data_IF_054802210163
#
_entry.id   IF_054802210163
#
_cell.length_a   1.000
_cell.length_b   1.000
_cell.length_c   1.000
_cell.angle_alpha   90.00
_cell.angle_beta   90.00
_cell.angle_gamma   90.00
#
_symmetry.space_group_name_H-M   'P 1'
#
loop_
_entity.id
_entity.type
_entity.pdbx_description
1 polymer ?
#
# COMPACT_ATOMS: atom_id res chain seq x y z
N UNK A 1 11.35 -20.51 20.45
CA UNK A 1 11.76 -20.11 19.35
C UNK A 1 10.80 -21.05 18.07
N UNK A 2 9.69 -20.56 17.66
CA UNK A 2 8.74 -21.91 16.35
C UNK A 2 9.44 -21.46 14.69
N UNK A 3 9.25 -22.10 13.95
CA UNK A 3 9.79 -21.77 12.46
C UNK A 3 8.45 -21.76 11.72
N UNK A 4 7.50 -20.55 11.58
CA UNK A 4 6.46 -20.64 10.83
C UNK A 4 6.66 -20.25 9.34
N UNK A 5 5.86 -21.30 9.06
CA UNK A 5 5.94 -21.34 7.45
C UNK A 5 4.35 -20.35 6.65
N UNK A 6 4.52 -19.52 5.89
CA UNK A 6 3.87 -19.26 4.71
C UNK A 6 3.77 -18.99 3.47
N UNK A 7 2.89 -19.84 2.96
CA UNK A 7 2.48 -20.39 1.22
C UNK A 7 1.65 -19.45 0.93
N UNK A 8 2.25 -18.92 -0.34
CA UNK A 8 0.82 -17.64 -1.44
C UNK A 8 0.61 -18.87 -2.72
N UNK A 9 -0.41 -19.10 -3.03
CA UNK A 9 -0.90 -19.22 -4.82
C UNK A 9 -1.71 -18.06 -4.79
N UNK A 10 -1.77 -18.17 -6.45
CA UNK A 10 -2.92 -17.03 -7.10
C UNK A 10 -4.22 -17.93 -7.61
N UNK A 11 -3.40 -19.34 -8.08
CA UNK A 11 -4.87 -19.88 -8.68
C UNK A 11 -3.79 -21.79 -9.43
N UNK A 12 -2.76 -21.79 -9.01
CA UNK A 12 -2.46 -23.46 -9.16
C UNK A 12 -1.92 -24.27 -8.09
N UNK A 13 -2.99 -25.27 -8.04
CA UNK A 13 -2.90 -26.02 -7.06
C UNK A 13 -1.32 -27.08 -6.89
N UNK A 14 -0.31 -27.19 -7.88
CA UNK A 14 0.76 -27.78 -8.28
C UNK A 14 1.69 -26.83 -7.38
N UNK A 15 2.04 -25.87 -7.43
CA UNK A 15 2.45 -24.50 -7.18
C UNK A 15 2.66 -24.29 -5.09
N UNK A 16 1.40 -24.64 -4.77
CA UNK A 16 0.73 -24.58 -3.47
C UNK A 16 1.58 -25.90 -3.22
N UNK A 17 1.32 -27.21 -3.59
CA UNK A 17 2.24 -28.92 -3.18
C UNK A 17 3.07 -28.53 -3.12
N UNK A 18 4.19 -28.03 -3.70
CA UNK A 18 5.62 -27.78 -3.66
C UNK A 18 6.31 -27.13 -2.49
N UNK A 19 5.15 -25.70 -2.36
CA UNK A 19 5.83 -24.89 -1.16
C UNK A 19 5.61 -25.70 0.29
N UNK A 20 4.48 -26.27 -0.28
CA UNK A 20 4.13 -26.84 1.37
C UNK A 20 5.61 -28.13 1.88
N UNK A 21 5.80 -28.44 0.58
CA UNK A 21 6.58 -29.66 0.82
C UNK A 21 7.99 -29.27 1.13
N UNK A 22 8.32 -27.89 0.42
CA UNK A 22 9.77 -27.47 0.90
C UNK A 22 9.37 -26.72 2.22
N UNK A 23 7.98 -26.38 2.73
CA UNK A 23 8.08 -25.45 4.05
C UNK A 23 7.88 -26.33 5.37
N UNK A 24 7.60 -27.78 4.96
CA UNK A 24 8.08 -29.03 6.04
C UNK A 24 8.90 -29.59 6.23
N UNK A 25 9.73 -29.51 4.91
CA UNK A 25 11.29 -30.35 5.09
C UNK A 25 11.86 -29.22 5.57
N UNK A 26 11.88 -28.11 6.05
CA UNK A 26 12.38 -27.03 6.13
C UNK A 26 11.93 -27.17 8.23
N UNK A 27 11.26 -27.83 8.25
CA UNK A 27 10.99 -27.99 9.95
C UNK A 27 9.47 -27.10 10.65
N UNK A 28 8.91 -26.36 9.48
CA UNK A 28 7.75 -25.07 9.24
C UNK A 28 6.62 -25.85 10.03
N UNK A 29 6.47 -25.52 11.18
CA UNK A 29 5.44 -25.75 11.80
C UNK A 29 4.87 -24.97 13.05
N UNK A 30 3.20 -23.68 12.86
CA UNK A 30 2.48 -24.15 11.94
C UNK A 30 2.95 -23.16 10.19
N UNK A 31 1.69 -24.01 9.31
CA UNK A 31 2.35 -23.32 8.32
C UNK A 31 1.20 -22.64 7.46
N UNK A 32 0.73 -21.05 7.40
CA UNK A 32 0.24 -20.58 7.23
C UNK A 32 -0.41 -21.05 5.84
N UNK A 33 -1.53 -20.89 4.41
CA UNK A 33 -1.43 -21.09 2.87
C UNK A 33 -2.85 -20.21 2.30
N UNK A 34 -2.39 -19.43 2.16
CA UNK A 34 -3.01 -17.75 1.44
C UNK A 34 -3.23 -18.47 0.20
N UNK A 35 -4.77 -18.44 -0.35
CA UNK A 35 -5.24 -18.25 -1.79
C UNK A 35 -5.64 -16.58 -1.89
N UNK A 36 -4.73 -16.09 -2.67
CA UNK A 36 -5.13 -14.78 -3.13
C UNK A 36 -5.33 -14.52 -5.03
N UNK A 37 -6.36 -14.26 -5.29
CA UNK A 37 -6.64 -13.50 -6.76
C UNK A 37 -6.14 -11.78 -6.77
N UNK A 38 -5.53 -12.20 -8.33
CA UNK A 38 -5.14 -10.48 -8.42
C UNK A 38 -5.99 -9.20 -7.66
N UNK A 39 -7.49 -9.84 -7.46
CA UNK A 39 -8.76 -9.31 -7.18
C UNK A 39 -8.86 -8.74 -5.52
N UNK A 40 -8.17 -10.07 -4.70
CA UNK A 40 -8.49 -9.95 -3.45
C UNK A 40 -7.20 -9.35 -2.82
N UNK A 41 -7.32 -8.33 -2.49
CA UNK A 41 -6.18 -7.64 -1.88
C UNK A 41 -5.97 -7.94 -0.37
N UNK A 42 -7.12 -8.58 0.09
CA UNK A 42 -6.80 -9.16 1.49
C UNK A 42 -6.55 -10.51 2.08
N UNK A 43 -5.19 -10.57 2.81
CA UNK A 43 -4.40 -11.79 3.01
C UNK A 43 -4.85 -12.18 4.72
N UNK A 44 -5.97 -12.77 4.86
CA UNK A 44 -6.42 -13.25 6.34
C UNK A 44 -5.02 -13.78 6.89
N UNK A 45 -4.91 -14.91 6.29
CA UNK A 45 -3.93 -16.06 6.44
C UNK A 45 -2.04 -15.26 6.65
N UNK A 46 -1.98 -14.15 5.98
CA UNK A 46 -0.52 -13.57 5.97
C UNK A 46 -1.15 -12.85 7.51
N UNK A 47 -2.18 -11.96 7.52
CA UNK A 47 -2.18 -11.48 8.97
C UNK A 47 -2.28 -12.02 10.67
N UNK A 48 -3.08 -13.56 10.36
CA UNK A 48 -3.00 -14.50 10.80
C UNK A 48 -1.51 -14.76 11.59
N UNK A 49 -0.25 -15.30 10.51
CA UNK A 49 0.70 -15.41 10.52
C UNK A 49 1.35 -14.41 11.05
N UNK A 50 1.10 -13.40 10.74
CA UNK A 50 1.95 -11.89 11.01
C UNK A 50 1.80 -11.97 12.95
N UNK A 51 0.89 -11.98 13.21
CA UNK A 51 0.33 -11.57 14.44
C UNK A 51 0.90 -13.09 15.39
N UNK A 52 0.80 -14.23 14.95
CA UNK A 52 1.63 -15.28 15.46
C UNK A 52 2.82 -15.05 16.23
N UNK A 53 3.72 -14.49 15.32
CA UNK A 53 5.11 -14.07 15.56
C UNK A 53 5.81 -13.72 16.01
N UNK A 54 6.28 -14.26 17.18
CA UNK A 54 6.85 -13.43 18.30
C UNK A 54 8.37 -13.03 18.52
N UNK A 55 8.61 -12.57 19.16
CA UNK A 55 10.46 -12.72 19.56
C UNK A 55 11.45 -13.39 19.31
N UNK A 56 12.18 -13.94 18.57
CA UNK A 56 13.22 -15.09 18.30
C UNK A 56 12.41 -15.94 17.20
N UNK A 57 11.27 -15.86 16.96
CA UNK A 57 10.93 -16.87 15.85
C UNK A 57 11.51 -16.89 14.27
N UNK A 58 11.13 -17.76 13.80
CA UNK A 58 11.42 -17.38 12.42
C UNK A 58 10.27 -17.89 11.68
N UNK A 59 10.10 -16.70 10.70
CA UNK A 59 9.47 -17.01 9.60
C UNK A 59 9.83 -17.50 8.35
N UNK A 60 9.56 -18.92 7.28
CA UNK A 60 10.13 -19.07 6.20
C UNK A 60 9.14 -19.21 4.84
N UNK A 61 9.05 -18.72 3.96
CA UNK A 61 8.82 -18.64 2.70
C UNK A 61 9.81 -19.33 1.67
N UNK A 62 8.99 -20.36 0.92
CA UNK A 62 9.73 -20.68 -0.38
C UNK A 62 10.40 -20.00 -1.33
N UNK A 63 9.79 -18.63 -1.66
CA UNK A 63 10.19 -17.82 -2.00
C UNK A 63 10.15 -16.34 -1.69
N UNK A 64 11.08 -15.64 -1.69
CA UNK A 64 10.56 -13.84 -1.45
C UNK A 64 9.20 -13.28 -2.04
N UNK A 65 9.13 -13.38 -3.55
CA UNK A 65 7.54 -13.09 -4.30
C UNK A 65 6.36 -13.91 -3.32
N UNK A 66 6.37 -15.23 -2.67
CA UNK A 66 5.31 -15.25 -2.16
C UNK A 66 5.02 -14.26 -0.93
N UNK A 67 5.35 -13.51 0.04
CA UNK A 67 5.40 -12.50 0.97
C UNK A 67 5.68 -11.32 0.40
N UNK A 68 6.46 -10.78 -0.72
CA UNK A 68 6.11 -9.21 -0.95
C UNK A 68 5.56 -9.27 -2.29
N UNK A 69 4.34 -8.05 -2.87
CA UNK A 69 4.22 -7.67 -3.89
C UNK A 69 5.00 -6.69 -5.01
N UNK A 70 5.84 -6.17 -3.84
CA UNK A 70 6.85 -4.94 -4.47
C UNK A 70 8.08 -5.14 -3.57
N UNK A 71 9.21 -5.03 -4.17
CA UNK A 71 10.39 -4.49 -3.13
C UNK A 71 10.27 -3.55 -2.12
N UNK A 72 9.09 -2.77 -2.29
CA UNK A 72 9.40 -1.81 -1.60
C UNK A 72 8.32 -2.38 0.11
N UNK A 73 7.15 -3.48 -0.37
CA UNK A 73 6.22 -4.23 0.57
C UNK A 73 6.83 -5.44 1.23
N UNK A 74 8.37 -6.11 0.63
CA UNK A 74 9.31 -6.80 0.84
C UNK A 74 9.86 -6.46 2.34
N UNK A 75 10.48 -4.90 2.09
CA UNK A 75 11.39 -4.28 2.67
C UNK A 75 10.58 -3.92 3.96
N UNK A 76 9.75 -3.27 3.95
CA UNK A 76 8.46 -2.77 4.89
C UNK A 76 8.04 -3.76 5.84
N UNK A 77 7.82 -5.29 5.11
CA UNK A 77 7.80 -6.47 6.06
C UNK A 77 8.68 -6.62 6.72
N UNK A 78 9.68 -7.06 6.22
CA UNK A 78 11.07 -7.60 6.66
C UNK A 78 11.70 -6.24 8.13
N UNK A 79 11.01 -4.89 7.87
CA UNK A 79 11.62 -4.15 9.17
C UNK A 79 10.69 -4.14 9.86
N UNK A 80 9.56 -4.54 10.06
CA UNK A 80 8.37 -4.91 10.91
C UNK A 80 8.98 -6.22 11.53
N UNK A 81 9.29 -7.37 10.65
CA UNK A 81 9.88 -8.55 11.92
C UNK A 81 11.24 -8.37 12.30
N UNK A 82 12.42 -7.22 12.24
CA UNK A 82 13.23 -7.58 12.22
C UNK A 82 12.87 -6.65 13.85
N UNK A 83 12.02 -5.75 13.86
CA UNK A 83 12.03 -4.80 14.70
C UNK A 83 11.98 -5.18 16.00
N UNK A 84 10.80 -6.72 15.53
CA UNK A 84 9.88 -7.37 16.54
C UNK A 84 11.25 -8.56 17.01
N UNK A 85 11.64 -8.39 16.42
CA UNK A 85 12.72 -9.58 16.75
C UNK A 85 12.79 -10.79 16.15
N UNK A 86 11.94 -10.91 14.79
CA UNK A 86 11.53 -11.86 14.28
C UNK A 86 12.72 -11.93 13.42
N UNK A 87 13.30 -13.35 13.41
CA UNK A 87 14.07 -13.85 11.50
C UNK A 87 12.81 -14.56 10.47
N UNK A 88 13.28 -13.81 9.86
CA UNK A 88 13.16 -14.37 7.79
C UNK A 88 14.08 -15.24 7.20
N UNK A 89 13.43 -15.73 6.64
CA UNK A 89 14.01 -17.32 6.03
C UNK A 89 13.60 -17.38 4.73
N UNK A 90 14.02 -17.43 3.42
CA UNK A 90 13.62 -17.51 2.19
C UNK A 90 14.53 -18.87 1.48
N UNK A 91 13.70 -20.12 1.54
CA UNK A 91 14.66 -21.24 1.07
C UNK A 91 14.97 -20.97 -0.48
N UNK A 92 14.38 -20.75 -1.47
CA UNK A 92 15.25 -20.80 -3.47
C UNK A 92 15.83 -19.63 -3.44
N UNK A 93 15.97 -18.49 -2.41
CA UNK A 93 16.99 -17.62 -2.48
C UNK A 93 18.54 -17.61 -1.51
N UNK A 94 17.85 -18.71 -0.85
CA UNK A 94 19.09 -19.09 0.28
C UNK A 94 18.94 -17.82 1.29
N UNK A 95 18.09 -17.26 1.46
CA UNK A 95 18.15 -15.81 2.37
C UNK A 95 17.63 -16.13 3.52
N UNK A 96 18.65 -15.89 4.76
CA UNK A 96 18.13 -16.24 6.32
C UNK A 96 18.56 -14.73 7.13
N UNK A 97 17.88 -13.77 7.29
CA UNK A 97 18.24 -12.66 8.10
C UNK A 97 18.57 -13.00 10.17
N UNK A 98 19.24 -14.17 10.19
CA UNK A 98 19.47 -14.06 11.40
C UNK A 98 21.53 -14.35 11.10
N UNK A 99 21.34 -14.54 10.01
CA UNK A 99 23.06 -14.88 9.22
C UNK A 99 23.79 -13.18 9.57
N UNK A 100 24.69 -12.89 8.84
CA UNK A 100 25.54 -11.55 8.84
C UNK A 100 25.48 -11.61 7.29
N UNK A 101 24.93 -12.67 6.65
CA UNK A 101 25.21 -12.31 4.79
C UNK A 101 23.31 -11.93 4.34
N UNK A 102 22.57 -12.27 5.44
CA UNK A 102 21.49 -11.95 5.11
C UNK A 102 21.06 -10.88 5.50
N UNK A 103 21.24 -10.14 6.63
CA UNK A 103 21.37 -8.87 7.16
C UNK A 103 22.06 -7.73 6.49
N UNK A 104 23.09 -8.25 5.95
CA UNK A 104 23.67 -7.26 4.46
C UNK A 104 22.74 -7.67 2.97
N UNK A 105 22.00 -8.50 2.51
CA UNK A 105 21.41 -8.70 1.70
C UNK A 105 19.93 -7.71 1.57
N UNK A 106 19.48 -7.76 3.14
CA UNK A 106 18.19 -6.74 3.38
C UNK A 106 18.66 -5.28 3.33
N UNK A 107 19.82 -5.03 3.84
CA UNK A 107 20.48 -3.83 3.94
C UNK A 107 20.56 -2.96 2.24
N UNK A 108 20.96 -3.84 1.65
CA UNK A 108 21.18 -3.50 0.15
C UNK A 108 19.22 -3.45 -0.50
N UNK A 109 18.79 -4.32 0.09
CA UNK A 109 17.49 -4.41 -0.78
C UNK A 109 16.12 -3.33 0.00
N UNK A 110 16.57 -2.92 1.14
CA UNK A 110 16.03 -1.55 2.08
C UNK A 110 16.81 -0.19 0.71
N UNK A 111 18.02 -0.12 0.45
CA UNK A 111 18.43 1.02 -0.08
C UNK A 111 17.98 0.96 -1.41
N UNK A 112 17.91 0.14 -1.95
CA UNK A 112 17.44 0.18 -3.19
C UNK A 112 16.02 1.08 -3.21
N UNK A 113 15.25 -0.20 -2.41
CA UNK A 113 13.66 0.28 -1.99
C UNK A 113 13.54 1.65 -1.43
N UNK A 114 13.92 2.54 -1.25
CA UNK A 114 14.41 3.87 -1.02
C UNK A 114 14.53 4.35 -1.93
N UNK A 115 15.49 4.12 -2.76
CA UNK A 115 16.06 5.04 -4.20
C UNK A 115 15.08 4.75 -4.95
N UNK A 116 14.28 3.52 -5.45
CA UNK A 116 13.14 3.33 -6.07
C UNK A 116 11.89 4.73 -5.42
N UNK A 117 11.73 4.73 -4.25
CA UNK A 117 10.84 5.77 -3.71
C UNK A 117 11.35 7.08 -3.83
N UNK A 118 12.07 7.44 -3.74
CA UNK A 118 12.93 8.68 -4.01
C UNK A 118 12.96 9.31 -6.33
N UNK A 119 13.04 8.46 -6.84
CA UNK A 119 12.99 8.26 -7.99
C UNK A 119 11.47 8.72 -8.78
N UNK A 120 10.28 7.66 -7.93
CA UNK A 120 9.10 8.48 -8.35
C UNK A 120 8.74 8.90 -7.54
N UNK A 121 9.02 10.01 -6.92
CA UNK A 121 8.66 11.30 -5.93
C UNK A 121 9.18 12.06 -6.76
N UNK A 122 10.50 12.56 -7.13
CA UNK A 122 10.97 13.38 -8.10
C UNK A 122 10.30 13.34 -9.70
N UNK A 123 9.82 12.44 -10.09
CA UNK A 123 9.07 12.25 -11.15
C UNK A 123 8.12 12.72 -11.10
N UNK A 124 7.29 12.48 -10.18
CA UNK A 124 5.98 13.08 -9.56
C UNK A 124 6.09 14.48 -9.37
N UNK A 125 6.56 14.76 -8.82
CA UNK A 125 7.40 16.45 -8.74
C UNK A 125 7.62 17.14 -9.75
N UNK A 126 8.38 16.80 -10.98
CA UNK A 126 8.64 17.10 -12.21
C UNK A 126 6.97 16.87 -13.08
N UNK A 127 6.89 16.43 -13.27
CA UNK A 127 5.36 16.24 -13.70
C UNK A 127 4.30 17.20 -13.33
N UNK A 128 4.46 17.16 -11.61
CA UNK A 128 3.43 18.29 -11.19
C UNK A 128 3.57 19.49 -11.74
N UNK A 129 5.17 19.84 -11.80
CA UNK A 129 4.96 21.22 -11.99
C UNK A 129 5.34 21.40 -13.71
N UNK A 130 5.30 20.66 -14.66
CA UNK A 130 5.26 20.17 -15.89
C UNK A 130 3.46 20.34 -16.34
N UNK A 131 2.37 20.42 -15.41
CA UNK A 131 1.53 20.18 -15.37
C UNK A 131 0.99 21.67 -15.22
N UNK A 132 1.35 22.04 -14.05
CA UNK A 132 1.14 23.67 -13.96
C UNK A 132 1.84 24.82 -14.62
N UNK A 133 2.76 24.42 -14.94
CA UNK A 133 3.00 24.78 -16.58
C UNK A 133 2.15 25.00 -17.69
N UNK A 134 1.60 23.86 -17.96
CA UNK A 134 0.73 23.63 -18.78
C UNK A 134 -0.57 24.47 -18.32
N UNK A 135 -1.26 25.17 -17.11
CA UNK A 135 -2.01 25.87 -17.11
C UNK A 135 -3.10 24.88 -16.24
N UNK A 136 -2.72 23.70 -16.00
CA UNK A 136 -3.64 22.37 -15.23
C UNK A 136 -3.77 22.75 -14.08
N UNK A 137 -5.33 22.57 -13.40
CA UNK A 137 -5.85 22.74 -12.21
C UNK A 137 -5.65 21.73 -11.56
N UNK A 138 -4.81 22.09 -10.32
CA UNK A 138 -4.48 20.89 -9.52
C UNK A 138 -5.43 20.97 -8.06
N UNK A 139 -5.32 19.91 -7.89
CA UNK A 139 -6.57 19.59 -6.55
C UNK A 139 -8.16 19.30 -7.32
N UNK A 140 -8.60 19.24 -5.93
CA UNK A 140 -10.14 18.50 -6.72
C UNK A 140 -10.97 19.73 -7.49
N UNK A 141 -11.63 19.49 -8.37
CA UNK A 141 -12.60 20.54 -9.57
C UNK A 141 -12.98 21.34 -8.21
N UNK A 142 -12.94 22.74 -8.98
CA UNK A 142 -13.97 23.26 -8.11
C UNK A 142 -15.87 22.85 -8.25
N UNK A 143 -16.50 23.24 -7.29
CA UNK A 143 -17.85 22.51 -7.29
C UNK A 143 -19.04 23.25 -8.23
N UNK A 144 -18.48 24.77 -8.12
CA UNK A 144 -19.20 25.70 -9.57
C UNK A 144 -17.92 26.18 -10.26
N UNK A 145 -18.55 26.40 -11.43
CA UNK A 145 -18.01 26.99 -12.51
C UNK A 145 -17.88 28.17 -12.31
N UNK A 146 -17.47 29.24 -12.64
CA UNK A 146 -16.97 31.26 -12.87
C UNK A 146 -18.33 31.88 -12.94
N UNK A 147 -19.04 31.06 -13.96
CA UNK A 147 -20.69 31.51 -14.67
C UNK A 147 -21.51 31.00 -13.12
N UNK A 148 -21.48 29.78 -12.52
CA UNK A 148 -22.17 29.26 -11.50
C UNK A 148 -22.00 30.47 -10.71
N UNK A 149 -20.88 30.87 -10.71
CA UNK A 149 -20.58 31.57 -9.01
C UNK A 149 -21.13 33.05 -9.23
N UNK A 150 -21.03 33.75 -10.37
CA UNK A 150 -21.67 34.88 -10.85
C UNK A 150 -23.04 34.51 -10.20
N UNK A 151 -24.03 33.79 -11.28
CA UNK A 151 -25.18 33.21 -10.85
C UNK A 151 -25.64 33.43 -9.57
N UNK A 152 -24.57 32.74 -8.59
CA UNK A 152 -24.79 32.61 -6.87
C UNK A 152 -24.94 34.24 -6.47
N UNK A 153 -23.74 34.90 -6.58
CA UNK A 153 -24.10 36.31 -6.38
C UNK A 153 -24.94 37.28 -6.96
N UNK A 154 -25.74 37.14 -8.13
CA UNK A 154 -26.75 37.51 -8.47
C UNK A 154 -27.94 37.43 -7.74
N UNK A 155 -28.54 36.45 -7.81
CA UNK A 155 -29.43 35.76 -6.77
C UNK A 155 -29.07 35.93 -5.37
N UNK A 156 -28.30 35.95 -4.89
CA UNK A 156 -28.39 36.48 -3.66
C UNK A 156 -28.47 37.74 -3.38
N UNK A 157 -27.72 38.86 -4.43
CA UNK A 157 -28.37 39.96 -4.48
C UNK A 157 -29.82 40.89 -4.94
N UNK A 158 -30.45 39.39 -5.04
CA UNK A 158 -32.39 39.53 -5.48
C UNK A 158 -33.03 39.00 -4.54
N UNK A 159 -32.31 38.78 -3.21
CA UNK A 159 -32.66 38.84 -2.24
C UNK A 159 -32.80 36.76 -1.64
N UNK A 160 -32.33 35.73 -2.91
CA UNK A 160 -32.37 34.74 -2.24
C UNK A 160 -31.90 33.74 -1.00
N UNK A 161 -32.61 33.22 -0.68
CA UNK A 161 -32.15 32.48 0.63
C UNK A 161 -30.75 31.52 0.50
N UNK A 162 -29.45 31.43 1.58
CA UNK A 162 -28.72 30.94 0.54
C UNK A 162 -28.85 29.34 0.29
N UNK A 163 -30.39 28.58 1.45
CA UNK A 163 -30.62 27.27 0.81
C UNK A 163 -31.26 26.89 -0.61
N UNK A 164 -32.01 28.44 -0.84
CA UNK A 164 -32.51 28.08 -2.19
C UNK A 164 -31.53 28.39 -3.29
N UNK A 165 -30.68 29.09 -3.18
CA UNK A 165 -29.32 29.10 -4.66
C UNK A 165 -28.46 27.61 -4.33
N UNK A 166 -28.49 27.39 -3.03
CA UNK A 166 -27.67 25.29 -2.36
C UNK A 166 -28.54 24.95 -3.52
N UNK A 167 -30.16 24.70 -3.35
CA UNK A 167 -30.78 23.95 -4.41
C UNK A 167 -30.81 24.09 -6.15
N UNK A 168 -30.68 25.15 -5.97
CA UNK A 168 -30.74 25.81 -7.65
C UNK A 168 -29.37 25.38 -8.46
N UNK A 169 -28.71 25.34 -7.20
CA UNK A 169 -26.72 25.06 -8.25
C UNK A 169 -26.27 23.66 -7.88
N UNK A 170 -27.58 23.09 -7.71
CA UNK A 170 -27.27 21.78 -7.12
C UNK A 170 -25.99 21.27 -5.93
N UNK A 171 -25.66 22.47 -5.20
CA UNK A 171 -24.62 22.19 -4.24
C UNK A 171 -24.90 22.50 -2.81
N UNK A 172 -23.60 21.84 -2.00
CA UNK A 172 -23.90 22.71 -0.69
C UNK A 172 -24.00 23.61 -0.22
N UNK A 173 -25.20 23.52 0.91
CA UNK A 173 -25.07 25.11 1.66
C UNK A 173 -23.58 25.89 1.66
N UNK A 174 -22.96 25.26 2.40
CA UNK A 174 -21.60 25.97 2.67
C UNK A 174 -20.41 26.13 1.31
N UNK A 175 -20.88 25.51 0.60
CA UNK A 175 -20.35 25.88 -1.21
C UNK A 175 -20.97 27.47 -1.53
N UNK A 176 -22.05 27.27 -1.47
CA UNK A 176 -22.76 28.75 -1.71
C UNK A 176 -22.18 30.12 -0.89
N UNK A 177 -22.21 29.41 0.46
CA UNK A 177 -21.67 30.70 1.74
C UNK A 177 -20.09 31.05 1.30
N UNK A 178 -19.18 30.07 1.03
CA UNK A 178 -17.99 30.28 0.45
C UNK A 178 -17.59 31.08 -0.80
N UNK A 179 -18.63 30.83 -1.90
CA UNK A 179 -18.50 31.54 -2.81
C UNK A 179 -19.14 33.14 -2.63
N UNK A 180 -20.12 33.29 -2.01
CA UNK A 180 -20.84 34.56 -1.72
C UNK A 180 -19.97 35.70 -0.72
N UNK A 181 -19.00 34.97 0.04
CA UNK A 181 -18.23 35.21 1.30
C UNK A 181 -17.06 36.02 0.45
N UNK A 182 -16.31 35.26 -0.61
CA UNK A 182 -15.10 35.75 -1.41
C UNK A 182 -15.47 36.32 -2.51
#
# INVERSE_FOLDING_TARGET
MSITGYARVSTDDQDLASQLQALQAAGCDPIYQEHATGANMERPEWKACNRGLGRGDTLVVASIDRLGRSLSDLVATLEDLQARGVHFQSLREGIDTSTALGKMFFQIAASFAEYERALISERTKAGLQAARARGAQMGRPHALTEEQKETARKLRKAGESISAIARILEVSRATVRRTITN
#
